data_IF_664501303933
#
_entry.id   IF_664501303933
#
_cell.length_a   1.000
_cell.length_b   1.000
_cell.length_c   1.000
_cell.angle_alpha   90.00
_cell.angle_beta   90.00
_cell.angle_gamma   90.00
#
_symmetry.space_group_name_H-M   'P 1'
#
loop_
_entity.id
_entity.type
_entity.pdbx_description
1 polymer ?
#
# COMPACT_ATOMS: atom_id res chain seq x y z
N UNK A 1 6.64 22.59 -13.77
CA UNK A 1 6.60 23.09 -12.35
C UNK A 1 7.09 21.78 -11.76
N UNK A 2 7.98 22.31 -10.77
CA UNK A 2 8.84 21.26 -9.73
C UNK A 2 7.76 20.33 -9.13
N UNK A 3 8.03 18.83 -8.98
CA UNK A 3 7.02 18.21 -8.33
C UNK A 3 7.23 18.21 -7.04
N UNK A 4 6.46 18.60 -5.69
CA UNK A 4 6.57 18.55 -4.94
C UNK A 4 5.94 17.35 -4.13
N UNK A 5 6.78 16.43 -3.69
CA UNK A 5 6.25 15.32 -2.67
C UNK A 5 5.18 15.28 -1.71
N UNK A 6 5.82 16.83 -0.61
CA UNK A 6 4.37 16.48 0.35
C UNK A 6 3.37 16.41 -0.24
N UNK A 7 3.74 17.86 -0.89
CA UNK A 7 1.96 18.13 -1.60
C UNK A 7 1.11 16.79 -2.28
N UNK A 8 1.71 16.22 -3.12
CA UNK A 8 1.52 14.96 -3.63
C UNK A 8 0.65 13.78 -2.69
N UNK A 9 1.46 13.84 -1.65
CA UNK A 9 1.11 12.67 -0.83
C UNK A 9 -0.47 13.45 -0.07
N UNK A 10 0.08 14.70 0.46
CA UNK A 10 -1.58 15.36 0.70
C UNK A 10 -2.79 15.21 -0.27
N UNK A 11 -2.78 15.17 -1.55
CA UNK A 11 -3.35 15.07 -2.45
C UNK A 11 -4.11 13.71 -2.39
N UNK A 12 -3.83 12.86 -2.03
CA UNK A 12 -4.12 11.41 -2.03
C UNK A 12 -5.82 11.39 -0.97
N UNK A 13 -6.45 12.24 -0.31
CA UNK A 13 -7.47 12.55 0.59
C UNK A 13 -6.90 11.29 1.96
N UNK A 14 -5.83 11.32 2.55
CA UNK A 14 -5.41 10.05 3.06
C UNK A 14 -5.46 10.87 4.83
N UNK A 15 -5.67 12.27 4.31
CA UNK A 15 -5.85 12.92 5.67
C UNK A 15 -6.81 13.60 6.41
N UNK A 16 -8.17 12.47 5.71
CA UNK A 16 -9.25 12.67 6.29
C UNK A 16 -9.95 11.97 7.72
N UNK A 17 -10.60 12.29 8.32
CA UNK A 17 -11.29 12.30 9.83
C UNK A 17 -11.18 10.68 9.66
N UNK A 18 -11.04 10.22 10.69
CA UNK A 18 -10.78 8.48 10.87
C UNK A 18 -10.25 7.76 9.38
N UNK A 19 -9.65 7.93 8.77
CA UNK A 19 -9.56 7.71 7.20
C UNK A 19 -7.97 6.62 7.85
N UNK A 20 -7.07 6.94 8.42
CA UNK A 20 -5.88 6.05 9.10
C UNK A 20 -6.98 4.80 9.48
N UNK A 21 -7.71 5.24 10.99
CA UNK A 21 -8.19 3.94 11.56
C UNK A 21 -8.93 2.73 10.58
N UNK A 22 -9.63 3.39 9.55
CA UNK A 22 -10.71 2.56 8.41
C UNK A 22 -9.66 1.72 7.92
N UNK A 23 -8.01 2.49 7.17
CA UNK A 23 -7.63 1.88 6.45
C UNK A 23 -6.79 1.45 7.21
N UNK A 24 -6.36 1.20 8.40
CA UNK A 24 -5.58 0.07 9.20
C UNK A 24 -6.55 -1.60 9.51
N UNK A 25 -7.67 -0.67 9.83
CA UNK A 25 -8.82 -1.91 9.70
C UNK A 25 -8.92 -3.14 9.02
N UNK A 26 -9.09 -2.23 7.75
CA UNK A 26 -9.65 -3.47 6.34
C UNK A 26 -8.98 -3.29 5.60
N UNK A 27 -7.46 -3.08 5.27
CA UNK A 27 -6.66 -3.35 4.35
C UNK A 27 -5.77 -4.73 4.64
N UNK A 28 -5.36 -5.51 3.31
CA UNK A 28 -4.79 -6.63 3.61
C UNK A 28 -3.41 -6.28 4.04
N UNK A 29 -2.80 -7.63 4.82
CA UNK A 29 -1.39 -7.76 4.88
C UNK A 29 -0.34 -8.25 4.04
N UNK A 30 0.51 -7.93 3.87
CA UNK A 30 1.56 -8.91 2.97
C UNK A 30 1.97 -10.24 3.13
N UNK A 31 1.68 -11.09 2.42
CA UNK A 31 2.17 -12.30 2.58
C UNK A 31 3.71 -12.80 3.22
N UNK A 32 3.56 -14.19 3.99
CA UNK A 32 4.59 -14.17 4.39
C UNK A 32 6.09 -14.51 3.72
N UNK A 33 5.52 -15.22 2.12
CA UNK A 33 6.42 -15.60 1.44
C UNK A 33 7.18 -14.19 0.99
N UNK A 34 6.33 -13.19 0.81
CA UNK A 34 6.97 -11.88 0.52
C UNK A 34 8.07 -11.65 1.56
N UNK A 35 8.46 -11.77 2.57
CA UNK A 35 8.84 -11.74 3.57
C UNK A 35 10.73 -12.47 3.40
N UNK A 36 10.15 -14.19 3.19
CA UNK A 36 10.59 -15.25 2.68
C UNK A 36 11.86 -14.58 1.84
N UNK A 37 11.23 -14.40 0.53
CA UNK A 37 11.74 -14.28 -0.73
C UNK A 37 12.98 -12.95 -0.30
N UNK A 38 12.61 -12.06 0.42
CA UNK A 38 13.67 -10.47 0.13
C UNK A 38 14.48 -11.30 1.03
N UNK A 39 14.42 -11.80 2.12
CA UNK A 39 15.32 -12.26 3.01
C UNK A 39 16.26 -12.83 2.41
N UNK A 40 16.00 -14.27 1.60
CA UNK A 40 16.52 -15.17 0.44
C UNK A 40 17.49 -14.17 -0.56
N UNK A 41 16.44 -13.41 -1.17
CA UNK A 41 17.28 -12.03 -2.22
C UNK A 41 18.85 -12.04 -1.65
N UNK A 42 17.99 -10.94 -0.39
CA UNK A 42 19.30 -10.27 0.06
C UNK A 42 20.36 -10.83 0.73
N UNK A 43 20.37 -12.58 1.13
CA UNK A 43 21.15 -13.07 1.39
C UNK A 43 21.40 -13.16 3.05
N UNK A 44 20.68 -12.93 3.80
CA UNK A 44 20.33 -12.62 5.40
C UNK A 44 18.96 -12.95 5.96
N UNK A 45 19.04 -13.80 6.79
CA UNK A 45 18.26 -14.28 7.73
C UNK A 45 17.22 -13.11 8.73
N UNK A 46 18.47 -12.11 9.03
CA UNK A 46 17.79 -11.22 10.06
C UNK A 46 18.85 -9.90 9.62
N UNK A 47 18.10 -9.26 8.90
CA UNK A 47 18.70 -7.84 8.31
C UNK A 47 18.95 -6.85 8.98
N UNK A 48 19.89 -5.99 9.24
CA UNK A 48 20.17 -5.06 10.46
C UNK A 48 19.29 -3.64 10.44
N UNK A 49 18.66 -3.84 8.73
CA UNK A 49 18.10 -2.83 8.66
C UNK A 49 16.95 -2.87 7.23
N UNK A 50 15.37 -2.62 8.11
CA UNK A 50 14.71 -2.29 6.62
C UNK A 50 13.62 -1.37 7.16
N UNK A 51 13.82 -0.92 5.20
CA UNK A 51 12.88 0.63 5.67
C UNK A 51 11.95 0.33 4.58
N UNK A 52 10.70 0.91 5.12
CA UNK A 52 9.50 1.36 4.15
C UNK A 52 8.99 2.23 3.98
N UNK A 53 8.75 2.64 2.72
CA UNK A 53 9.02 3.72 2.18
C UNK A 53 7.42 3.89 2.02
N UNK A 54 6.82 5.26 2.29
CA UNK A 54 4.84 5.36 2.80
C UNK A 54 4.46 4.07 2.58
N UNK A 55 4.85 4.07 4.62
CA UNK A 55 4.55 2.79 5.10
C UNK A 55 3.05 3.36 5.79
N UNK A 56 2.32 4.78 5.33
CA UNK A 56 1.31 4.31 6.11
C UNK A 56 0.60 4.22 7.48
N UNK A 57 0.02 3.61 7.67
CA UNK A 57 -0.47 3.32 9.02
C UNK A 57 0.13 2.06 9.83
N UNK A 58 1.43 1.63 9.64
CA UNK A 58 2.74 0.58 9.68
C UNK A 58 2.09 -0.49 9.24
N UNK A 59 1.26 -1.30 8.49
CA UNK A 59 0.51 -2.56 8.28
C UNK A 59 1.68 -3.35 7.97
N UNK A 60 2.81 -3.29 6.58
CA UNK A 60 3.37 -3.13 5.93
C UNK A 60 4.82 -3.47 6.55
N UNK A 61 5.11 -2.04 7.69
CA UNK A 61 6.32 -2.08 8.50
C UNK A 61 6.22 -3.57 9.27
N UNK A 62 4.91 -3.63 9.86
CA UNK A 62 4.86 -4.08 11.60
C UNK A 62 5.62 -5.53 11.29
N UNK A 63 4.54 -6.02 10.06
CA UNK A 63 5.25 -7.69 9.63
C UNK A 63 6.92 -7.83 10.04
N UNK A 64 7.56 -7.03 9.47
CA UNK A 64 9.33 -7.06 9.76
C UNK A 64 9.34 -7.31 10.68
N UNK A 65 8.94 -7.01 11.99
CA UNK A 65 9.16 -6.85 13.07
C UNK A 65 10.34 -8.36 13.99
N UNK A 66 9.73 -9.16 13.72
CA UNK A 66 9.85 -10.59 13.76
C UNK A 66 11.72 -10.67 12.90
N UNK A 67 11.37 -10.77 12.15
CA UNK A 67 12.67 -10.94 10.65
C UNK A 67 13.40 -10.19 10.78
N UNK A 68 13.64 -8.24 11.61
CA UNK A 68 14.85 -7.50 11.34
C UNK A 68 15.46 -6.83 12.60
N UNK A 69 16.11 -6.81 12.88
CA UNK A 69 16.69 -6.39 14.06
C UNK A 69 16.53 -4.72 14.24
N UNK A 70 16.33 -3.98 13.02
CA UNK A 70 15.55 -2.63 13.09
C UNK A 70 14.70 -2.42 11.63
N UNK A 71 13.53 -2.15 12.03
CA UNK A 71 12.39 -1.60 10.83
C UNK A 71 12.20 -0.32 11.05
N UNK A 72 12.33 0.54 9.98
CA UNK A 72 12.02 2.20 9.79
C UNK A 72 11.00 2.26 8.72
N UNK A 73 9.52 2.72 9.16
CA UNK A 73 8.51 3.61 8.29
C UNK A 73 9.25 5.12 8.09
N UNK A 74 8.87 5.06 6.67
CA UNK A 74 8.93 6.61 6.33
C UNK A 74 7.95 6.53 5.52
N UNK A 75 7.37 8.05 5.98
CA UNK A 75 5.57 8.68 5.99
C UNK A 75 5.58 10.29 6.01
N UNK A 76 4.94 10.22 5.01
CA UNK A 76 4.90 11.99 5.16
C UNK A 76 3.68 12.13 5.71
N UNK A 77 2.21 11.80 5.56
CA UNK A 77 1.50 12.25 6.15
C UNK A 77 1.26 12.08 7.39
N UNK A 78 1.36 13.50 8.48
CA UNK A 78 0.85 13.16 10.23
C UNK A 78 -0.26 11.97 10.50
N UNK A 79 -1.29 11.96 10.24
CA UNK A 79 -2.36 11.32 10.54
C UNK A 79 -2.25 9.89 10.36
N UNK A 80 -1.36 9.05 9.42
CA UNK A 80 -0.96 7.43 9.03
C UNK A 80 -0.29 7.54 10.03
N UNK A 81 1.08 8.35 10.29
CA UNK A 81 2.20 8.16 11.04
C UNK A 81 2.05 7.97 12.41
N UNK A 82 0.91 9.06 12.84
CA UNK A 82 0.36 8.92 14.17
C UNK A 82 -0.58 7.33 14.48
N UNK A 83 -1.48 7.26 13.51
CA UNK A 83 -2.25 5.66 14.02
C UNK A 83 -0.91 4.77 13.82
N UNK A 84 0.22 4.50 13.37
CA UNK A 84 1.20 3.51 13.05
C UNK A 84 1.83 3.82 14.15
N UNK A 85 2.10 4.72 15.05
CA UNK A 85 2.98 5.23 16.12
C UNK A 85 1.74 5.04 17.78
N UNK A 86 0.26 4.72 17.32
CA UNK A 86 -0.73 4.56 18.60
C UNK A 86 -0.37 3.03 18.86
N UNK A 87 -0.43 2.46 18.07
CA UNK A 87 -0.27 0.76 17.93
C UNK A 87 0.58 0.39 19.18
N UNK A 88 0.49 -1.02 19.17
CA UNK A 88 1.53 -1.58 20.41
C UNK A 88 2.86 -1.80 19.01
N UNK A 89 3.41 -0.98 18.84
CA UNK A 89 4.76 -1.13 17.50
C UNK A 89 5.25 -1.91 18.19
N UNK A 90 6.14 -2.78 17.99
CA UNK A 90 7.41 -3.39 18.65
C UNK A 90 8.68 -2.83 18.73
N UNK A 91 9.56 -3.04 19.68
CA UNK A 91 10.44 -1.92 20.37
C UNK A 91 11.49 -1.58 19.27
N UNK A 92 11.96 -2.40 18.07
CA UNK A 92 12.42 -2.49 17.27
C UNK A 92 12.38 -1.55 16.02
N UNK A 93 10.76 -1.27 15.41
CA UNK A 93 10.04 -0.58 14.96
C UNK A 93 9.89 0.37 15.31
N UNK A 94 10.20 1.80 14.19
CA UNK A 94 9.89 3.49 14.26
C UNK A 94 9.37 3.44 13.15
N UNK A 95 8.82 5.04 13.27
CA UNK A 95 8.25 5.79 11.99
C UNK A 95 9.14 6.96 12.08
N UNK A 96 9.14 7.62 10.82
CA UNK A 96 9.68 9.31 10.67
C UNK A 96 8.81 9.79 9.72
N UNK A 97 8.80 11.33 9.93
CA UNK A 97 8.21 12.10 8.57
C UNK A 97 9.44 11.99 7.98
N UNK A 98 8.92 11.84 6.58
CA UNK A 98 10.01 12.14 5.43
C UNK A 98 8.82 11.55 4.10
N UNK A 99 9.66 12.25 3.20
CA UNK A 99 8.98 11.58 2.11
C UNK A 99 10.03 10.46 1.02
N UNK A 100 9.76 9.47 0.00
CA UNK A 100 10.38 8.39 -0.48
C UNK A 100 12.21 9.07 -1.10
N UNK A 101 12.22 9.93 -1.70
CA UNK A 101 13.13 10.68 -2.64
C UNK A 101 14.04 11.10 -1.02
N UNK A 102 13.57 11.74 0.05
CA UNK A 102 14.22 11.77 0.98
C UNK A 102 14.02 11.58 2.35
N UNK A 103 14.55 10.45 2.54
CA UNK A 103 14.48 9.74 3.58
C UNK A 103 15.47 10.03 5.14
N UNK A 104 16.06 10.91 5.09
CA UNK A 104 17.20 10.95 6.26
C UNK A 104 17.89 9.33 6.55
N UNK A 105 18.03 8.29 5.92
CA UNK A 105 18.69 6.88 6.38
C UNK A 105 20.50 7.44 5.70
N UNK A 106 20.99 6.87 6.31
CA UNK A 106 22.47 7.06 6.13
C UNK A 106 22.65 6.10 4.63
N UNK A 107 23.63 6.36 3.73
CA UNK A 107 24.29 6.01 2.49
C UNK A 107 24.82 4.35 2.80
N UNK A 108 23.77 3.14 1.83
CA UNK A 108 24.36 2.12 2.32
C UNK A 108 23.91 1.61 3.83
N UNK A 109 23.33 2.14 4.26
CA UNK A 109 22.67 1.51 5.51
C UNK A 109 21.76 0.27 5.51
N UNK A 110 20.48 0.58 4.55
CA UNK A 110 19.74 -0.49 4.45
C UNK A 110 20.10 -1.60 3.56
N UNK A 111 19.77 -3.30 4.50
CA UNK A 111 19.60 -4.42 3.84
C UNK A 111 18.46 -4.46 2.58
N UNK A 112 17.42 -3.92 3.22
CA UNK A 112 15.87 -4.29 2.68
C UNK A 112 15.17 -3.28 2.55
N UNK A 113 14.80 -2.73 1.16
CA UNK A 113 13.71 -1.57 0.73
C UNK A 113 12.35 -1.86 0.81
N UNK A 114 11.69 -1.35 1.09
CA UNK A 114 9.86 -1.83 0.87
C UNK A 114 9.68 -0.35 0.03
N UNK A 115 8.23 -0.86 -0.90
CA UNK A 115 7.37 0.30 -1.25
C UNK A 115 6.30 -0.52 -1.22
N UNK A 116 5.35 -0.78 -0.35
CA UNK A 116 4.09 -0.97 -0.32
C UNK A 116 2.76 -0.81 -0.38
N UNK A 117 2.15 -1.06 -1.71
CA UNK A 117 0.78 0.25 -2.26
C UNK A 117 1.38 1.52 -2.26
N UNK A 118 2.86 1.87 -2.40
CA UNK A 118 3.22 3.42 -2.36
C UNK A 118 4.20 3.76 -3.23
N UNK A 119 4.70 3.19 -4.54
CA UNK A 119 5.85 3.63 -5.33
C UNK A 119 4.97 3.95 -6.39
N UNK A 120 3.68 3.67 -6.55
CA UNK A 120 3.03 4.75 -7.77
C UNK A 120 2.22 6.42 -7.06
N UNK A 121 2.39 6.81 -5.81
CA UNK A 121 2.35 7.70 -5.57
C UNK A 121 3.50 8.60 -5.40
N UNK A 122 4.63 8.11 -5.53
CA UNK A 122 6.20 8.93 -5.32
C UNK A 122 6.89 8.79 -6.88
N UNK A 123 7.51 10.22 -6.95
CA UNK A 123 8.26 10.42 -8.11
C UNK A 123 9.23 9.71 -8.65
N UNK A 124 9.33 8.82 -9.65
CA UNK A 124 9.86 7.45 -9.72
C UNK A 124 11.55 7.19 -9.94
N UNK A 125 12.22 9.02 -10.22
CA UNK A 125 13.59 8.88 -10.93
C UNK A 125 14.08 9.34 -9.11
N UNK A 126 13.74 10.16 -8.35
CA UNK A 126 14.05 10.77 -7.09
C UNK A 126 13.97 9.36 -5.97
N UNK A 127 12.65 8.86 -6.10
CA UNK A 127 12.35 7.89 -5.29
C UNK A 127 13.84 6.73 -5.91
N UNK A 128 13.40 6.00 -6.68
CA UNK A 128 14.82 5.34 -7.28
C UNK A 128 16.19 5.45 -6.68
N UNK A 129 16.74 7.00 -6.95
CA UNK A 129 18.01 7.43 -6.66
C UNK A 129 18.26 7.13 -5.29
N UNK A 130 17.14 7.78 -4.27
CA UNK A 130 17.62 7.40 -2.83
C UNK A 130 17.14 6.45 -2.23
N UNK A 131 16.36 5.09 -3.34
CA UNK A 131 16.87 3.69 -2.77
C UNK A 131 18.13 3.17 -2.94
N UNK A 132 18.16 3.28 -4.46
CA UNK A 132 19.83 3.00 -4.57
C UNK A 132 20.84 3.74 -3.67
N UNK A 133 20.49 5.14 -2.90
CA UNK A 133 21.83 5.74 -2.22
C UNK A 133 21.69 4.66 -0.62
N UNK A 134 20.39 4.79 -0.18
CA UNK A 134 20.14 4.28 1.20
C UNK A 134 20.75 2.72 0.87
N UNK A 135 20.27 1.86 -0.08
CA UNK A 135 20.73 0.38 0.14
C UNK A 135 22.02 -0.08 0.28
N UNK A 136 23.09 -1.05 0.83
CA UNK A 136 23.63 -1.67 0.77
C UNK A 136 24.00 -2.11 -0.89
N UNK A 137 24.92 -2.69 -1.27
CA UNK A 137 25.63 -3.34 -1.93
C UNK A 137 25.06 -4.66 -1.67
N UNK A 138 24.59 -5.46 -2.27
CA UNK A 138 23.79 -6.76 -2.58
C UNK A 138 22.39 -6.66 -1.78
N UNK A 139 22.21 -5.28 -0.91
CA UNK A 139 20.72 -4.77 -0.52
C UNK A 139 19.50 -5.31 -1.77
N UNK A 140 18.78 -5.38 -1.40
CA UNK A 140 17.66 -5.73 -1.90
C UNK A 140 16.22 -4.09 -1.80
N UNK A 141 15.53 -4.40 -2.75
CA UNK A 141 14.41 -3.39 -3.28
C UNK A 141 13.68 -4.30 -3.76
N UNK A 142 12.04 -3.83 -3.26
CA UNK A 142 10.35 -4.19 -2.94
C UNK A 142 9.67 -3.03 -3.15
N UNK A 143 9.24 -3.08 -4.54
CA UNK A 143 7.80 -3.11 -4.56
C UNK A 143 6.74 -3.99 -5.38
N UNK A 144 5.31 -3.58 -3.70
CA UNK A 144 4.35 -4.52 -4.51
C UNK A 144 3.33 -4.16 -4.00
N UNK A 145 2.46 -4.84 -4.81
CA UNK A 145 0.86 -3.94 -4.87
C UNK A 145 0.00 -5.18 -5.35
N UNK A 146 -1.03 -4.97 -4.41
CA UNK A 146 -2.36 -6.38 -4.88
C UNK A 146 -3.09 -5.74 -5.61
N UNK A 147 -3.48 -7.37 -6.41
CA UNK A 147 -4.30 -6.95 -7.96
C UNK A 147 -5.67 -6.84 -7.19
N UNK A 148 -6.92 -5.39 -8.52
CA UNK A 148 -7.73 -5.37 -7.76
C UNK A 148 -9.11 -5.75 -8.92
N UNK A 149 -10.47 -6.23 -8.06
CA UNK A 149 -10.32 -6.88 -6.63
C UNK A 149 -9.83 -8.24 -6.05
N UNK A 150 -9.38 -8.20 -4.89
CA UNK A 150 -9.44 -9.34 -4.32
C UNK A 150 -10.61 -10.59 -4.26
N UNK A 151 -10.28 -11.72 -4.30
CA UNK A 151 -11.22 -12.68 -4.88
C UNK A 151 -11.99 -13.49 -3.04
N UNK A 152 -13.23 -12.91 -2.94
CA UNK A 152 -13.61 -13.75 -1.78
C UNK A 152 -15.32 -14.69 -2.67
N UNK A 153 -15.81 -14.40 -2.83
CA UNK A 153 -17.58 -14.91 -3.38
C UNK A 153 -17.56 -13.94 -5.39
N UNK A 154 -18.07 -14.89 -5.96
CA UNK A 154 -18.42 -14.17 -6.64
C UNK A 154 -19.38 -12.90 -7.07
N UNK A 155 -20.50 -13.41 -6.30
CA UNK A 155 -21.52 -12.73 -5.94
C UNK A 155 -21.04 -10.74 -5.18
N UNK A 156 -20.38 -11.38 -4.36
CA UNK A 156 -19.82 -10.14 -3.75
C UNK A 156 -18.62 -9.66 -4.52
N UNK A 157 -18.04 -10.27 -5.32
CA UNK A 157 -16.83 -9.69 -6.03
C UNK A 157 -18.15 -8.76 -7.32
N UNK A 158 -19.52 -9.66 -7.82
CA UNK A 158 -19.97 -8.12 -8.72
C UNK A 158 -20.35 -7.35 -8.05
N UNK A 159 -20.77 -7.20 -6.37
CA UNK A 159 -21.57 -6.42 -5.74
C UNK A 159 -20.75 -5.05 -6.09
N UNK A 160 -19.30 -5.33 -5.28
CA UNK A 160 -17.98 -4.77 -5.00
C UNK A 160 -17.61 -3.97 -7.10
N UNK A 161 -17.41 -4.43 -7.84
CA UNK A 161 -17.70 -3.97 -9.53
C UNK A 161 -18.62 -3.03 -9.94
N UNK A 162 -20.08 -3.36 -9.19
CA UNK A 162 -20.85 -2.77 -9.26
C UNK A 162 -21.20 -1.23 -8.75
N UNK A 163 -20.54 -1.35 -7.63
CA UNK A 163 -20.21 -0.43 -6.27
C UNK A 163 -19.18 0.63 -7.19
N UNK A 164 -18.22 0.07 -7.17
CA UNK A 164 -17.04 0.32 -8.40
C UNK A 164 -17.33 1.80 -9.35
N UNK A 165 -18.41 0.99 -10.13
CA UNK A 165 -18.98 1.67 -11.69
C UNK A 165 -19.79 2.53 -11.45
N UNK A 166 -20.46 2.60 -10.06
CA UNK A 166 -21.10 4.00 -9.40
C UNK A 166 -20.60 4.50 -9.16
N UNK A 167 -19.45 4.51 -8.46
CA UNK A 167 -18.23 5.26 -8.41
C UNK A 167 -17.74 6.34 -9.44
N UNK A 168 -17.54 5.59 -10.38
CA UNK A 168 -17.16 5.96 -11.73
C UNK A 168 -17.55 7.44 -12.13
N UNK A 169 -19.18 6.65 -12.36
CA UNK A 169 -20.20 7.45 -13.05
C UNK A 169 -20.71 8.65 -12.01
N UNK A 170 -20.45 8.56 -10.80
CA UNK A 170 -20.63 9.95 -9.69
C UNK A 170 -19.41 10.91 -9.78
N UNK A 171 -18.48 10.05 -10.10
CA UNK A 171 -16.78 11.11 -10.33
C UNK A 171 -17.20 11.86 -11.59
N UNK A 172 -17.96 11.23 -12.44
CA UNK A 172 -18.18 11.63 -13.89
C UNK A 172 -19.27 12.99 -14.07
N UNK A 173 -20.18 12.25 -13.38
CA UNK A 173 -21.46 13.59 -13.07
C UNK A 173 -21.13 14.95 -12.36
N UNK A 174 -20.14 14.72 -11.32
CA UNK A 174 -19.56 15.34 -10.30
C UNK A 174 -18.30 16.67 -11.03
N UNK A 175 -18.30 15.84 -11.90
CA UNK A 175 -16.32 16.11 -12.70
C UNK A 175 -15.52 15.80 -11.49
N UNK A 176 -15.12 15.56 -10.67
CA UNK A 176 -14.38 14.90 -9.95
C UNK A 176 -12.98 14.27 -10.52
N UNK A 177 -12.12 15.02 -10.44
CA UNK A 177 -11.13 14.74 -11.03
C UNK A 177 -9.67 14.18 -9.84
N UNK A 178 -9.11 13.67 -10.79
CA UNK A 178 -7.85 13.10 -9.69
C UNK A 178 -6.64 14.33 -9.56
N UNK A 179 -6.51 14.66 -8.57
CA UNK A 179 -5.38 15.99 -8.14
C UNK A 179 -4.46 15.65 -7.90
N UNK A 180 -4.26 13.99 -7.35
CA UNK A 180 -2.82 13.39 -7.35
C UNK A 180 -2.38 12.90 -8.49
N UNK A 181 -1.01 13.33 -8.68
CA UNK A 181 0.01 12.38 -9.59
C UNK A 181 -0.11 11.68 -9.26
N UNK A 182 -0.18 10.13 -10.07
CA UNK A 182 0.35 8.82 -9.99
C UNK A 182 1.11 8.29 -11.50
N UNK A 183 1.86 7.18 -10.99
CA UNK A 183 2.79 6.63 -12.28
C UNK A 183 2.49 5.27 -11.90
N UNK A 184 2.28 4.70 -13.74
CA UNK A 184 1.54 3.80 -13.63
C UNK A 184 2.29 2.61 -13.13
N UNK A 185 1.60 1.38 -12.78
CA UNK A 185 2.17 0.61 -11.93
C UNK A 185 3.25 -0.10 -13.09
N UNK A 186 2.11 -0.50 -14.49
CA UNK A 186 3.25 -1.67 -14.68
C UNK A 186 4.21 -1.13 -15.27
N UNK A 187 4.56 -0.18 -15.65
CA UNK A 187 6.05 0.66 -16.07
C UNK A 187 6.94 0.85 -14.90
N UNK A 188 6.76 0.16 -13.70
CA UNK A 188 7.71 0.24 -12.66
C UNK A 188 8.84 -0.78 -12.62
N UNK A 189 8.60 -1.85 -13.40
CA UNK A 189 9.81 -2.70 -13.60
C UNK A 189 10.87 -2.22 -14.64
N UNK A 190 10.08 -1.52 -15.87
CA UNK A 190 10.75 -0.84 -16.69
C UNK A 190 11.48 0.21 -15.99
N UNK A 191 10.83 0.73 -15.27
CA UNK A 191 11.69 2.17 -14.37
C UNK A 191 12.77 1.65 -13.84
N UNK A 192 12.76 0.71 -12.95
CA UNK A 192 14.28 -0.07 -12.27
C UNK A 192 14.81 -0.43 -12.88
N UNK A 193 14.96 -1.54 -14.09
CA UNK A 193 15.82 -1.56 -15.13
C UNK A 193 16.84 -0.74 -15.76
N UNK A 194 15.74 0.45 -16.30
CA UNK A 194 16.17 1.79 -17.03
C UNK A 194 17.33 2.50 -15.77
N UNK A 195 16.80 2.66 -14.63
CA UNK A 195 17.55 2.97 -13.65
C UNK A 195 19.07 3.06 -13.62
N UNK A 196 19.43 1.86 -13.80
CA UNK A 196 20.64 1.49 -14.18
C UNK A 196 21.18 1.07 -12.73
N UNK A 197 20.61 1.04 -11.73
CA UNK A 197 21.08 1.02 -10.47
C UNK A 197 20.99 -0.39 -9.48
N UNK A 198 20.11 -1.03 -10.12
CA UNK A 198 19.91 -2.65 -10.00
C UNK A 198 20.71 -3.50 -10.96
N UNK A 199 21.60 -4.57 -10.29
CA UNK A 199 22.06 -5.66 -10.96
C UNK A 199 21.10 -6.71 -11.51
N UNK A 200 20.24 -6.91 -10.82
CA UNK A 200 18.77 -7.70 -11.41
C UNK A 200 17.50 -7.03 -10.64
N UNK A 201 16.77 -7.44 -11.72
CA UNK A 201 14.92 -7.33 -11.58
C UNK A 201 14.32 -8.02 -11.77
N UNK A 202 13.29 -8.24 -11.20
CA UNK A 202 12.44 -9.56 -11.20
C UNK A 202 11.19 -9.25 -10.98
N UNK A 203 9.92 -9.90 -11.95
CA UNK A 203 8.34 -9.81 -11.78
C UNK A 203 7.87 -10.97 -11.03
N UNK A 204 7.18 -11.13 -10.09
CA UNK A 204 5.98 -12.08 -9.80
C UNK A 204 5.12 -11.51 -9.05
N UNK A 205 4.22 -13.09 -8.95
CA UNK A 205 3.11 -13.46 -8.25
C UNK A 205 3.19 -14.02 -6.89
N UNK A 206 2.65 -13.44 -5.70
CA UNK A 206 2.34 -14.06 -4.34
C UNK A 206 0.93 -14.30 -4.08
N UNK A 207 0.49 -15.00 -3.36
CA UNK A 207 -0.69 -14.57 -2.93
C UNK A 207 -0.79 -14.55 -1.40
N UNK A 208 -2.07 -14.19 -0.55
CA UNK A 208 -1.93 -14.36 1.04
C UNK A 208 -4.13 -14.18 0.68
N UNK A 209 -3.48 -15.20 1.40
CA UNK A 209 -5.54 -16.06 2.31
C UNK A 209 -5.22 -15.25 3.32
N UNK A 210 -6.50 -14.25 3.87
CA UNK A 210 -7.26 -13.66 4.78
C UNK A 210 -8.68 -14.12 5.04
N UNK A 211 -9.18 -13.57 6.39
CA UNK A 211 -10.72 -13.49 6.17
C UNK A 211 -11.28 -12.52 5.77
N UNK A 212 -12.23 -12.62 4.94
CA UNK A 212 -13.17 -11.37 4.43
C UNK A 212 -14.38 -10.95 5.12
N UNK A 213 -14.95 -10.67 6.02
CA UNK A 213 -16.54 -10.17 6.52
C UNK A 213 -17.01 -9.86 5.86
N UNK A 214 -18.46 -9.25 5.75
CA UNK A 214 -19.13 -7.99 5.11
C UNK A 214 -18.52 -6.65 5.26
N UNK A 215 -17.77 -6.37 6.25
CA UNK A 215 -17.39 -4.91 7.21
C UNK A 215 -16.17 -4.61 6.78
N UNK A 216 -15.37 -6.10 6.67
CA UNK A 216 -14.37 -6.01 6.09
C UNK A 216 -14.34 -5.11 4.10
N UNK A 217 -15.31 -6.05 3.90
CA UNK A 217 -15.01 -5.83 1.90
C UNK A 217 -15.43 -4.35 2.18
N UNK A 218 -16.90 -3.80 2.60
CA UNK A 218 -17.31 -2.06 2.83
C UNK A 218 -16.63 -1.21 3.73
N UNK A 219 -15.49 -1.78 4.26
CA UNK A 219 -14.85 -0.82 4.75
C UNK A 219 -13.71 -1.23 3.77
N UNK A 220 -13.02 -1.84 3.57
CA UNK A 220 -11.82 -1.81 2.51
C UNK A 220 -12.06 -0.76 1.02
N UNK A 221 -13.64 -0.99 0.45
CA UNK A 221 -14.10 0.05 -0.79
C UNK A 221 -14.14 1.55 -0.08
N UNK A 222 -13.96 1.69 0.92
CA UNK A 222 -14.34 3.02 1.55
C UNK A 222 -12.49 3.66 1.45
N UNK A 223 -11.80 2.65 1.24
CA UNK A 223 -10.35 3.41 1.98
C UNK A 223 -9.88 3.27 -0.11
N UNK A 224 -10.28 3.09 -1.14
CA UNK A 224 -9.87 3.45 -2.02
C UNK A 224 -9.82 4.44 -2.41
N UNK A 225 -8.73 5.56 -2.74
CA UNK A 225 -8.40 6.70 -3.07
C UNK A 225 -9.63 7.14 -4.30
N UNK A 226 -10.06 6.67 -5.10
CA UNK A 226 -10.68 6.33 -6.05
C UNK A 226 -12.64 7.26 -5.89
N UNK A 227 -12.87 6.15 -4.51
CA UNK A 227 -13.87 6.59 -3.43
C UNK A 227 -14.08 7.83 -2.35
N UNK A 228 -13.02 8.17 -2.17
CA UNK A 228 -12.65 9.25 -0.83
C UNK A 228 -13.49 10.61 -1.24
N UNK A 229 -13.18 11.20 -2.45
CA UNK A 229 -14.01 12.51 -3.03
C UNK A 229 -15.49 12.53 -3.41
N UNK A 230 -16.03 10.64 -3.56
CA UNK A 230 -17.77 10.45 -3.95
C UNK A 230 -18.23 10.86 -2.46
N UNK A 231 -17.85 10.03 -1.27
CA UNK A 231 -17.97 9.83 0.02
C UNK A 231 -17.82 11.18 0.93
N UNK A 232 -17.35 12.59 0.05
CA UNK A 232 -17.35 13.85 0.39
C UNK A 232 -18.98 14.87 -0.39
N UNK A 233 -19.73 14.01 -1.06
CA UNK A 233 -20.74 14.57 -1.65
C UNK A 233 -21.78 14.49 -0.99
N UNK A 234 -21.84 14.15 0.24
CA UNK A 234 -23.05 14.05 1.04
C UNK A 234 -24.15 13.50 1.03
N UNK A 235 -24.15 12.49 0.14
CA UNK A 235 -25.20 11.45 -1.05
C UNK A 235 -25.26 10.57 0.60
N UNK A 236 -26.34 9.56 0.47
CA UNK A 236 -26.99 8.41 1.37
C UNK A 236 -25.96 7.34 0.68
N UNK A 237 -25.62 6.20 1.41
CA UNK A 237 -25.19 5.26 1.78
C UNK A 237 -25.88 4.02 0.51
N UNK A 238 -27.54 4.56 0.20
CA UNK A 238 -27.92 3.91 -1.21
C UNK A 238 -27.30 4.85 -2.16
N UNK A 239 -27.69 6.17 -2.53
CA UNK A 239 -26.88 6.65 -3.95
C UNK A 239 -25.78 6.71 -3.55
N UNK A 240 -25.03 5.91 -2.88
CA UNK A 240 -23.07 5.66 -3.19
C UNK A 240 -23.06 4.39 -3.69
N UNK A 241 -24.23 3.54 -3.46
CA UNK A 241 -24.36 1.66 -4.01
C UNK A 241 -23.93 1.21 -2.65
N UNK A 242 -23.40 1.83 -1.97
CA UNK A 242 -23.04 1.19 -0.28
C UNK A 242 -23.70 0.05 0.44
N UNK A 243 -25.28 0.25 0.31
CA UNK A 243 -25.87 -0.54 1.04
C UNK A 243 -26.47 -1.57 0.08
N UNK A 244 -26.16 -1.42 -1.12
CA UNK A 244 -26.01 -2.73 -2.25
C UNK A 244 -25.03 -3.75 -1.56
N UNK A 245 -24.19 -3.34 -1.89
CA UNK A 245 -22.57 -3.78 -1.31
C UNK A 245 -22.65 -4.93 -0.27
N UNK A 246 -23.24 -4.10 0.49
CA UNK A 246 -23.91 -4.41 2.10
C UNK A 246 -24.09 -5.25 2.25
N UNK A 247 -25.51 -5.45 1.77
CA UNK A 247 -26.57 -6.47 2.15
C UNK A 247 -26.34 -7.81 0.92
N UNK A 248 -25.59 -7.56 -0.19
CA UNK A 248 -25.03 -8.67 -0.61
C UNK A 248 -23.66 -9.18 -0.37
N UNK A 249 -22.59 -8.60 0.53
CA UNK A 249 -22.09 -9.23 1.25
C UNK A 249 -22.43 -9.84 2.65
N UNK A 250 -23.21 -9.35 3.27
CA UNK A 250 -24.25 -10.05 4.64
C UNK A 250 -24.63 -11.37 4.02
N UNK A 251 -25.13 -11.01 2.86
CA UNK A 251 -25.78 -12.37 2.84
C UNK A 251 -24.62 -13.35 1.77
N UNK A 252 -23.89 -13.30 1.43
CA UNK A 252 -22.84 -14.00 1.18
C UNK A 252 -21.97 -14.37 1.65
N UNK A 253 -21.64 -13.61 2.62
CA UNK A 253 -20.16 -14.22 3.39
C UNK A 253 -20.27 -14.64 4.14
N UNK A 254 -21.81 -14.90 5.16
CA UNK A 254 -22.56 -14.96 6.39
C UNK A 254 -21.15 -14.39 7.42
N UNK A 255 -21.55 -14.48 8.92
CA UNK A 255 -21.13 -14.30 10.01
C UNK A 255 -19.79 -14.45 9.94
N UNK A 256 -19.25 -15.49 9.67
CA UNK A 256 -17.97 -15.68 10.15
C UNK A 256 -16.96 -15.25 8.74
N UNK A 257 -17.55 -14.85 7.80
CA UNK A 257 -16.58 -14.46 6.41
C UNK A 257 -15.85 -15.48 6.02
N UNK A 258 -15.75 -15.19 4.82
CA UNK A 258 -14.67 -16.57 3.74
C UNK A 258 -13.53 -16.22 3.93
N UNK A 259 -12.57 -16.88 3.19
CA UNK A 259 -11.29 -16.79 2.91
C UNK A 259 -11.15 -15.49 1.50
N UNK A 260 -10.64 -14.84 1.74
CA UNK A 260 -10.22 -14.01 1.17
C UNK A 260 -8.37 -13.91 -0.28
N UNK A 261 -8.97 -14.26 -0.93
CA UNK A 261 -7.31 -14.37 -2.02
C UNK A 261 -7.27 -13.06 -2.76
N UNK A 262 -6.24 -12.66 -2.12
CA UNK A 262 -5.57 -11.92 -2.38
C UNK A 262 -3.99 -11.77 -3.23
N UNK A 263 -4.13 -11.23 -4.20
CA UNK A 263 -2.51 -12.01 -5.18
C UNK A 263 -1.90 -10.23 -5.11
N UNK A 264 -0.51 -10.45 -4.87
CA UNK A 264 0.31 -9.67 -4.66
C UNK A 264 1.15 -9.49 -5.98
N UNK A 265 1.18 -8.58 -6.87
CA UNK A 265 2.60 -8.56 -7.77
C UNK A 265 3.68 -8.04 -7.47
N UNK A 266 4.89 -8.45 -7.33
CA UNK A 266 5.83 -8.07 -6.41
C UNK A 266 7.02 -7.71 -7.37
N UNK A 267 7.77 -6.50 -7.41
CA UNK A 267 8.78 -6.33 -8.03
C UNK A 267 10.18 -6.29 -7.38
N UNK A 268 10.94 -6.89 -7.33
CA UNK A 268 11.60 -7.07 -6.49
C UNK A 268 13.68 -6.94 -7.52
N UNK A 269 14.08 -6.17 -6.88
CA UNK A 269 15.64 -6.13 -7.02
C UNK A 269 16.83 -5.85 -6.45
N UNK A 270 17.65 -6.35 -6.85
CA UNK A 270 19.19 -5.96 -6.09
C UNK A 270 20.03 -5.68 -6.30
N UNK A 271 20.78 -4.59 -5.58
CA UNK A 271 21.86 -3.49 -6.11
C UNK A 271 22.72 -3.99 -6.14
#
# INVERSE_FOLDING_TARGET
>A
MTHDPLLNARRTGYTRDGFAARYHAHRPKPPSALLELLLQLAGTRRPQLVVDLGSGTGISTAVWAPHAERVVGIEPLDEMRAMAEAGDAPPNVSFRAGVAQRTGIPDGAADIVTCAQSLHHTEPAGTLAEIGRILRDGGVFAAYDYDWPPIVHWDANRAFDAFMDGVRALRMKHGIRREQEQWEKDEHIERMHRSGIFRHVTELSLHNVERCTAERLVGFACTISLVLPVLDLGLSDAELGLTALRETAERTLGAEGLPWYVTYRVRAAVK
#
